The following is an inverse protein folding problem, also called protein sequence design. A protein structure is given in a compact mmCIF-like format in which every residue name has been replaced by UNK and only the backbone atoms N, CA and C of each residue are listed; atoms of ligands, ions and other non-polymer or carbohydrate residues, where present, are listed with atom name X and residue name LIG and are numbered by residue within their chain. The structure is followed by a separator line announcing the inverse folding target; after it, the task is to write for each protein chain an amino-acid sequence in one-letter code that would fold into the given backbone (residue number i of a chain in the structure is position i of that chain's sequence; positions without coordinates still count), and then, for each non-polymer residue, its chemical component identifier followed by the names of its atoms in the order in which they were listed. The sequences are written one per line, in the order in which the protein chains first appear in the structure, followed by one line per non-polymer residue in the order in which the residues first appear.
data_IF_378273064767
#
_entry.id   IF_378273064767
#
_cell.length_a   1.000
_cell.length_b   1.000
_cell.length_c   1.000
_cell.angle_alpha   90.00
_cell.angle_beta   90.00
_cell.angle_gamma   90.00
#
_symmetry.space_group_name_H-M   'P 1'
#
loop_
_entity.id
_entity.type
_entity.pdbx_description
1 polymer ?
#
# COMPACT_ATOMS: atom_id res chain seq x y z
N UNK A 1 -0.85 16.20 -9.03
CA UNK A 1 -1.99 15.27 -10.09
C UNK A 1 -3.00 14.81 -9.86
N UNK A 2 -4.39 14.46 -10.45
CA UNK A 2 -4.95 14.14 -9.66
C UNK A 2 -6.18 13.19 -10.81
N UNK A 3 -6.34 12.17 -10.56
CA UNK A 3 -7.20 11.08 -11.47
C UNK A 3 -8.53 10.85 -10.38
N UNK A 4 -9.79 10.30 -10.90
CA UNK A 4 -10.92 10.18 -11.03
C UNK A 4 -11.40 8.61 -11.79
N UNK A 5 -11.94 7.52 -11.29
CA UNK A 5 -12.13 6.78 -12.04
C UNK A 5 -13.09 5.57 -11.43
N UNK A 6 -14.19 5.14 -12.68
CA UNK A 6 -15.10 3.98 -12.01
C UNK A 6 -15.08 3.03 -12.63
N UNK A 7 -15.36 2.10 -12.14
CA UNK A 7 -15.05 0.80 -12.33
C UNK A 7 -16.52 0.35 -12.55
N UNK A 8 -16.83 -0.25 -13.35
CA UNK A 8 -18.32 -1.41 -13.24
C UNK A 8 -17.64 -2.83 -13.41
N UNK A 9 -18.95 -3.66 -12.37
CA UNK A 9 -18.14 -5.54 -12.14
C UNK A 9 -16.69 -5.51 -12.13
N UNK A 10 -16.39 -4.60 -10.95
CA UNK A 10 -15.29 -4.93 -10.52
C UNK A 10 -15.37 -6.13 -8.85
N UNK A 11 -14.69 -6.71 -9.22
CA UNK A 11 -14.55 -7.86 -7.80
C UNK A 11 -14.28 -7.12 -6.22
N UNK A 12 -15.09 -7.58 -5.43
CA UNK A 12 -15.34 -7.08 -4.24
C UNK A 12 -14.44 -8.35 -2.64
N UNK A 13 -14.28 -7.86 -2.04
CA UNK A 13 -13.31 -8.77 -0.80
C UNK A 13 -14.79 -9.83 -0.43
N UNK A 14 -14.83 -11.29 -0.68
CA UNK A 14 -15.16 -12.14 -0.14
C UNK A 14 -15.32 -12.54 1.32
N UNK A 15 -15.88 -12.58 1.91
CA UNK A 15 -15.60 -13.60 3.08
C UNK A 15 -15.17 -14.85 2.52
N UNK A 16 -13.92 -15.25 3.00
CA UNK A 16 -13.72 -16.28 2.43
C UNK A 16 -12.38 -16.72 1.38
N UNK A 17 -11.95 -15.50 0.68
CA UNK A 17 -11.20 -15.31 0.01
C UNK A 17 -11.82 -15.81 -1.79
N UNK A 18 -12.33 -17.24 -2.03
CA UNK A 18 -13.33 -17.79 -2.65
C UNK A 18 -14.50 -18.70 -2.18
N UNK A 19 -15.91 -18.79 -2.31
CA UNK A 19 -16.56 -19.52 -2.12
C UNK A 19 -16.59 -20.58 -3.16
N UNK A 20 -16.05 -21.36 -3.33
CA UNK A 20 -15.80 -22.61 -4.29
C UNK A 20 -16.24 -23.82 -3.33
N UNK A 21 -17.30 -24.14 -3.32
CA UNK A 21 -17.93 -25.64 -2.25
C UNK A 21 -17.75 -26.58 -2.81
N UNK A 22 -16.69 -27.70 -2.70
CA UNK A 22 -17.39 -29.05 -2.78
C UNK A 22 -18.33 -29.88 -4.29
N UNK A 23 -18.02 -29.65 -5.18
CA UNK A 23 -19.08 -30.16 -6.24
C UNK A 23 -19.85 -29.08 -7.08
N UNK A 24 -18.94 -27.48 -6.92
CA UNK A 24 -19.58 -26.30 -7.62
C UNK A 24 -18.60 -26.30 -8.96
N UNK A 25 -19.58 -26.76 -9.94
CA UNK A 25 -19.26 -26.99 -11.07
C UNK A 25 -19.81 -26.02 -12.37
N UNK A 26 -21.09 -24.89 -11.90
CA UNK A 26 -21.49 -23.47 -12.24
C UNK A 26 -20.32 -22.30 -12.55
N UNK A 27 -19.62 -22.16 -11.18
CA UNK A 27 -18.81 -20.88 -10.98
C UNK A 27 -18.21 -20.74 -11.88
N UNK A 28 -18.00 -19.28 -12.16
CA UNK A 28 -16.88 -19.20 -13.40
C UNK A 28 -16.32 -17.22 -12.85
N UNK A 29 -15.54 -17.04 -13.98
CA UNK A 29 -14.89 -15.91 -13.37
C UNK A 29 -15.74 -14.66 -14.52
N UNK A 30 -17.03 -15.27 -14.98
CA UNK A 30 -17.65 -14.02 -15.91
C UNK A 30 -19.06 -14.13 -15.42
N UNK A 31 -19.92 -14.64 -15.48
CA UNK A 31 -21.42 -14.59 -15.41
C UNK A 31 -21.74 -15.06 -14.43
N UNK A 32 -20.92 -15.68 -13.46
CA UNK A 32 -21.33 -17.04 -12.29
C UNK A 32 -20.26 -16.89 -11.26
N UNK A 33 -20.05 -15.46 -10.94
CA UNK A 33 -18.80 -15.40 -9.88
C UNK A 33 -19.05 -16.08 -8.65
N UNK A 34 -17.87 -16.86 -8.26
CA UNK A 34 -17.81 -17.07 -6.60
C UNK A 34 -17.36 -16.21 -5.77
N UNK A 35 -17.86 -15.23 -6.00
CA UNK A 35 -17.20 -13.78 -5.39
C UNK A 35 -18.25 -12.59 -5.56
N UNK A 36 -18.31 -11.36 -4.45
CA UNK A 36 -19.42 -10.23 -4.60
C UNK A 36 -18.73 -9.64 -5.74
N UNK A 37 -19.22 -9.05 -6.74
CA UNK A 37 -19.25 -8.06 -7.83
C UNK A 37 -20.35 -7.14 -7.68
N UNK A 38 -19.24 -5.79 -7.83
CA UNK A 38 -20.09 -4.40 -7.84
C UNK A 38 -19.36 -3.54 -8.70
N UNK A 39 -20.29 -2.18 -8.45
CA UNK A 39 -19.53 -1.13 -9.09
C UNK A 39 -18.47 -0.02 -7.89
N UNK A 40 -17.27 0.67 -8.49
CA UNK A 40 -16.79 0.80 -7.50
C UNK A 40 -16.03 2.57 -8.05
N UNK A 41 -15.73 3.48 -7.67
CA UNK A 41 -14.60 4.65 -7.63
C UNK A 41 -14.17 4.78 -7.15
N UNK A 42 -12.75 5.10 -7.53
CA UNK A 42 -11.01 5.39 -6.84
C UNK A 42 -10.60 6.83 -7.68
N UNK A 43 -9.74 7.09 -6.23
CA UNK A 43 -9.70 8.29 -6.58
C UNK A 43 -7.91 8.44 -5.89
N UNK A 44 -7.22 8.83 -7.52
CA UNK A 44 -5.84 9.21 -6.66
C UNK A 44 -5.46 10.46 -6.68
N UNK A 45 -4.31 11.30 -6.44
CA UNK A 45 -4.02 12.52 -6.09
C UNK A 45 -2.36 12.04 -5.91
N UNK A 46 -1.53 12.59 -6.37
CA UNK A 46 0.21 13.20 -6.38
C UNK A 46 0.48 14.15 -6.51
N UNK A 47 1.61 13.95 -5.32
CA UNK A 47 1.68 16.04 -5.16
C UNK A 47 3.92 15.32 -5.27
N UNK A 48 4.39 16.19 -6.45
CA UNK A 48 5.82 16.11 -6.16
C UNK A 48 6.54 17.51 -6.09
N UNK A 49 7.00 17.57 -4.89
CA UNK A 49 7.96 19.30 -5.00
C UNK A 49 9.91 18.99 -5.03
N UNK A 50 10.22 19.78 -5.05
CA UNK A 50 11.90 19.62 -5.38
C UNK A 50 12.21 21.15 -4.56
N UNK A 51 13.01 20.44 -3.93
CA UNK A 51 13.28 21.74 -2.82
C UNK A 51 14.61 22.69 -2.80
N UNK A 52 14.99 23.82 -2.90
CA UNK A 52 16.47 24.23 -3.02
C UNK A 52 17.00 24.09 -1.36
N UNK A 53 18.11 24.31 -1.56
CA UNK A 53 19.18 24.69 0.06
C UNK A 53 18.57 24.98 0.87
N UNK A 54 18.70 24.81 2.38
CA UNK A 54 18.22 25.26 3.76
C UNK A 54 19.59 24.82 4.85
N UNK A 55 19.10 25.37 5.28
CA UNK A 55 20.35 25.34 6.88
C UNK A 55 20.53 23.67 6.99
N UNK A 56 19.41 23.07 6.99
CA UNK A 56 19.03 20.99 6.83
C UNK A 56 19.91 20.57 5.75
N UNK A 57 19.98 21.03 4.37
CA UNK A 57 20.21 20.22 3.17
C UNK A 57 20.37 21.08 2.58
N UNK A 58 21.40 20.19 1.35
CA UNK A 58 21.68 21.20 0.28
C UNK A 58 20.64 21.00 -0.83
N UNK A 59 20.06 19.64 -1.21
CA UNK A 59 18.78 19.93 -1.79
C UNK A 59 17.48 19.14 -0.96
N UNK A 60 16.31 18.56 -1.22
CA UNK A 60 15.34 17.88 -1.13
C UNK A 60 14.32 17.71 -1.87
N UNK A 61 13.82 16.47 -2.22
CA UNK A 61 12.77 16.27 -2.75
C UNK A 61 11.56 16.00 -2.26
N UNK A 62 10.65 15.98 -2.12
CA UNK A 62 9.26 15.31 -1.64
C UNK A 62 8.26 14.90 -2.53
N UNK A 63 7.80 13.69 -2.55
CA UNK A 63 6.31 12.93 -3.13
C UNK A 63 5.40 12.77 -2.10
N UNK A 64 4.42 12.82 -2.51
CA UNK A 64 3.29 12.21 -1.47
C UNK A 64 1.91 12.01 -2.64
N UNK A 65 1.53 10.67 -2.09
CA UNK A 65 0.73 9.80 -2.57
C UNK A 65 -0.66 9.70 -1.87
N UNK A 66 -2.06 10.11 -1.66
CA UNK A 66 -3.48 10.20 -1.03
C UNK A 66 -4.46 9.09 -2.39
N UNK A 67 -4.76 8.13 -1.76
CA UNK A 67 -5.81 7.06 -2.55
C UNK A 67 -6.73 7.31 -1.47
N UNK A 68 -8.06 6.85 -2.35
CA UNK A 68 -9.76 6.48 -1.86
C UNK A 68 -10.48 5.72 -2.71
N UNK A 69 -10.95 4.90 -2.03
CA UNK A 69 -12.12 4.09 -3.12
C UNK A 69 -12.93 3.96 -2.15
N UNK A 70 -14.02 3.28 -3.19
CA UNK A 70 -15.30 3.16 -2.55
C UNK A 70 -15.96 2.79 -3.23
N UNK A 71 -17.14 1.39 -2.80
CA UNK A 71 -18.25 0.97 -2.94
C UNK A 71 -19.08 1.51 -3.33
N UNK A 72 -19.70 1.44 -4.75
CA UNK A 72 -20.81 2.31 -4.95
C UNK A 72 -22.12 1.25 -4.61
N UNK A 73 -22.08 0.31 -5.55
CA UNK A 73 -22.96 -0.75 -5.29
C UNK A 73 -22.36 -2.16 -5.13
N UNK A 74 -23.65 -3.10 -4.89
CA UNK A 74 -23.22 -4.26 -5.11
C UNK A 74 -23.86 -4.91 -5.87
N UNK A 75 -23.42 -5.82 -7.41
CA UNK A 75 -24.39 -6.08 -7.96
C UNK A 75 -24.56 -7.27 -8.30
N UNK A 76 -23.83 -8.51 -7.31
CA UNK A 76 -23.98 -9.98 -7.52
C UNK A 76 -23.33 -10.35 -6.18
N UNK A 77 -24.32 -11.30 -5.24
CA UNK A 77 -23.58 -12.15 -4.60
C UNK A 77 -23.58 -11.36 -3.25
N UNK A 78 -24.04 -9.95 -3.07
CA UNK A 78 -23.59 -9.00 -1.51
C UNK A 78 -23.79 -10.10 -0.70
N UNK A 79 -24.68 -11.17 -0.01
CA UNK A 79 -23.98 -12.04 0.85
C UNK A 79 -22.85 -12.71 1.46
N UNK A 80 -22.30 -12.79 0.16
CA UNK A 80 -20.77 -12.80 0.50
C UNK A 80 -20.20 -11.98 0.32
N UNK A 81 -19.95 -11.03 0.53
CA UNK A 81 -19.54 -9.61 1.02
C UNK A 81 -18.94 -9.86 2.47
N UNK A 82 -17.59 -9.66 2.58
CA UNK A 82 -16.83 -9.19 4.03
C UNK A 82 -17.48 -8.32 4.57
N UNK A 83 -18.18 -9.06 5.90
CA UNK A 83 -18.27 -8.42 6.44
C UNK A 83 -18.17 -7.14 7.87
N UNK A 84 -16.52 -7.08 7.42
CA UNK A 84 -15.44 -6.30 8.03
C UNK A 84 -15.00 -5.21 7.15
N UNK A 85 -15.69 -5.52 5.74
CA UNK A 85 -14.95 -4.46 4.53
C UNK A 85 -15.99 -3.19 5.20
N UNK A 86 -15.64 -1.94 4.58
CA UNK A 86 -16.03 -0.65 4.95
C UNK A 86 -16.32 -0.46 3.72
N UNK A 87 -17.46 0.75 3.41
CA UNK A 87 -17.45 1.31 1.94
C UNK A 87 -16.75 1.63 1.37
N UNK A 88 -15.74 2.15 1.88
CA UNK A 88 -14.65 3.27 1.54
C UNK A 88 -13.72 3.13 2.35
N UNK A 89 -12.64 3.21 1.85
CA UNK A 89 -11.27 3.82 2.52
C UNK A 89 -10.22 4.43 1.66
N UNK A 90 -9.29 5.08 2.47
CA UNK A 90 -8.22 5.95 2.07
C UNK A 90 -6.77 5.64 2.99
N UNK A 91 -5.62 5.94 1.83
CA UNK A 91 -4.12 5.84 2.56
C UNK A 91 -3.30 6.95 1.47
N UNK A 92 -2.25 7.20 3.01
CA UNK A 92 -1.04 8.09 2.12
C UNK A 92 -0.40 7.32 1.90
N UNK A 93 0.65 7.87 1.04
CA UNK A 93 2.20 7.63 1.16
C UNK A 93 2.79 8.59 0.94
N UNK A 94 4.12 8.72 1.33
CA UNK A 94 5.04 9.86 1.35
C UNK A 94 6.22 9.31 1.77
N UNK A 95 7.06 10.22 1.03
CA UNK A 95 8.27 10.07 0.90
C UNK A 95 8.91 11.51 0.87
N UNK A 96 10.19 11.64 1.77
CA UNK A 96 10.89 12.85 2.01
C UNK A 96 12.18 12.33 1.63
N UNK A 97 13.12 13.13 0.84
CA UNK A 97 14.31 12.65 0.73
C UNK A 97 15.37 13.81 0.81
N UNK A 98 16.02 14.56 2.09
CA UNK A 98 16.39 15.57 2.04
C UNK A 98 18.20 14.85 0.81
N UNK A 99 18.84 15.84 0.66
CA UNK A 99 20.28 15.69 -0.60
C UNK A 99 21.38 16.15 0.06
N UNK A 100 22.65 15.52 0.23
CA UNK A 100 23.56 16.26 0.17
C UNK A 100 24.74 15.70 -0.15
N UNK A 101 25.83 16.63 -1.23
CA UNK A 101 26.98 16.84 -2.30
C UNK A 101 27.92 16.66 -1.70
N UNK A 102 28.76 15.78 -2.67
CA UNK A 102 29.86 15.98 -2.04
C UNK A 102 30.64 16.08 -0.68
N UNK A 103 30.14 15.11 0.11
CA UNK A 103 30.61 15.00 1.79
C UNK A 103 31.57 14.84 1.51
N UNK A 104 32.17 14.02 0.71
CA UNK A 104 33.53 13.72 0.54
C UNK A 104 33.76 13.75 -1.34
N UNK A 105 35.27 13.38 -1.34
CA UNK A 105 35.13 14.14 -2.78
C UNK A 105 34.85 12.35 -3.39
N UNK A 106 33.97 13.23 -4.70
CA UNK A 106 32.84 12.21 -5.54
C UNK A 106 31.91 11.60 -4.80
N UNK A 107 31.48 11.54 -3.08
CA UNK A 107 30.57 10.80 -2.75
C UNK A 107 29.11 12.31 -2.48
N UNK A 108 27.98 11.46 -2.77
CA UNK A 108 26.60 12.30 -2.53
C UNK A 108 25.71 11.75 -1.81
N UNK A 109 25.13 11.70 -0.49
CA UNK A 109 24.55 10.90 0.53
C UNK A 109 22.79 11.58 0.08
N UNK A 110 22.14 10.39 0.41
CA UNK A 110 20.43 10.98 0.39
C UNK A 110 19.60 10.45 1.54
N UNK A 111 18.76 10.94 2.15
CA UNK A 111 18.27 10.30 3.27
C UNK A 111 16.73 9.90 2.99
N UNK A 112 16.98 9.12 2.49
CA UNK A 112 15.26 8.73 2.54
C UNK A 112 14.30 8.42 3.52
N UNK A 113 12.64 9.01 3.48
CA UNK A 113 12.41 8.71 4.84
C UNK A 113 10.96 8.51 4.28
N UNK A 114 10.46 7.87 4.74
CA UNK A 114 9.52 6.97 3.67
C UNK A 114 8.17 6.60 4.99
N UNK A 115 7.00 6.95 4.38
CA UNK A 115 5.76 6.72 5.57
C UNK A 115 4.36 6.40 4.87
N UNK A 116 4.00 4.95 4.82
CA UNK A 116 2.47 4.51 4.08
C UNK A 116 1.71 4.32 5.58
N UNK A 117 0.60 5.06 5.77
CA UNK A 117 -0.44 5.02 6.47
C UNK A 117 -2.01 5.39 5.57
N UNK A 118 -2.63 3.89 6.46
CA UNK A 118 -3.71 3.77 6.33
C UNK A 118 -4.54 4.71 7.63
N UNK A 119 -5.51 6.04 6.57
CA UNK A 119 -6.19 6.77 6.98
C UNK A 119 -7.53 6.22 7.52
N UNK A 120 -8.38 5.70 6.74
CA UNK A 120 -9.84 4.94 7.35
C UNK A 120 -10.18 4.22 6.30
N UNK A 121 -11.14 3.58 6.74
CA UNK A 121 -11.54 1.96 6.59
C UNK A 121 -10.76 0.67 5.97
N UNK A 122 -11.54 0.03 5.18
CA UNK A 122 -11.02 -1.55 5.03
C UNK A 122 -12.02 -1.62 3.52
N UNK A 123 -10.71 -1.30 2.32
CA UNK A 123 -11.14 -1.38 1.41
C UNK A 123 -12.35 -2.68 1.00
N UNK A 124 -13.39 -2.16 0.07
CA UNK A 124 -14.19 -4.05 -0.21
C UNK A 124 -14.06 -3.85 -1.60
N UNK A 125 -13.12 -3.42 -2.35
CA UNK A 125 -12.90 -3.88 -3.63
C UNK A 125 -11.36 -4.83 -3.62
N UNK A 126 -11.76 -5.81 -4.26
CA UNK A 126 -11.11 -6.87 -4.11
C UNK A 126 -9.34 -5.81 -4.99
N UNK A 127 -8.38 -6.74 -4.67
CA UNK A 127 -6.97 -5.69 -4.96
C UNK A 127 -6.50 -4.49 -4.21
N UNK A 128 -7.54 -3.47 -3.95
CA UNK A 128 -7.18 -2.61 -3.27
C UNK A 128 -7.17 -2.89 -1.54
N UNK A 129 -8.17 -3.84 -1.65
CA UNK A 129 -7.89 -3.88 -0.14
C UNK A 129 -6.58 -4.92 0.81
N UNK A 130 -5.61 -5.21 -0.12
CA UNK A 130 -4.46 -6.09 0.22
C UNK A 130 -3.15 -5.06 -0.25
N UNK A 131 -3.28 -3.84 -1.29
CA UNK A 131 -2.41 -2.84 -1.33
C UNK A 131 -2.14 -1.79 -0.49
N UNK A 132 -3.53 -1.30 0.08
CA UNK A 132 -4.12 -0.32 1.16
C UNK A 132 -3.19 -0.43 2.50
N UNK A 133 -3.06 0.24 3.12
CA UNK A 133 -2.19 0.16 4.69
C UNK A 133 -3.79 -0.68 5.28
N UNK A 134 -3.63 -1.34 6.62
CA UNK A 134 -4.86 -1.35 7.36
C UNK A 134 -4.86 0.20 7.87
N UNK A 135 -6.09 0.33 8.14
CA UNK A 135 -6.92 1.54 9.14
C UNK A 135 -6.02 1.49 10.30
N UNK A 136 -5.30 2.63 10.41
CA UNK A 136 -4.53 2.88 11.70
C UNK A 136 -3.35 2.26 11.75
N UNK A 137 -2.64 1.73 10.09
CA UNK A 137 -1.72 0.90 10.58
C UNK A 137 -0.90 1.11 9.31
N UNK A 138 0.69 0.59 8.79
CA UNK A 138 1.55 0.93 7.90
C UNK A 138 2.86 0.83 8.22
N UNK A 139 3.91 1.38 7.08
CA UNK A 139 5.04 1.09 7.75
C UNK A 139 5.54 2.66 7.14
N UNK A 140 6.82 2.92 8.39
CA UNK A 140 7.89 4.32 8.88
C UNK A 140 9.13 3.53 8.09
N UNK A 141 9.79 4.31 7.18
CA UNK A 141 11.07 3.32 6.50
C UNK A 141 12.06 5.34 6.76
N UNK A 142 13.23 4.95 6.87
CA UNK A 142 14.59 5.72 7.04
C UNK A 142 15.69 4.73 6.51
N UNK A 143 16.78 5.41 5.57
CA UNK A 143 17.90 5.02 5.12
C UNK A 143 18.99 5.95 5.24
N UNK A 144 19.82 5.69 4.32
CA UNK A 144 20.89 6.69 3.63
C UNK A 144 21.39 5.75 2.51
N UNK A 145 21.23 6.58 1.49
CA UNK A 145 22.07 6.28 0.09
C UNK A 145 23.04 6.86 -0.14
N UNK A 146 24.13 6.30 -0.64
CA UNK A 146 25.48 6.89 -1.29
C UNK A 146 25.79 6.66 -2.68
N UNK A 147 26.12 7.26 -3.22
CA UNK A 147 26.75 7.90 -4.64
C UNK A 147 28.22 8.56 -5.19
N UNK A 148 29.16 7.21 -4.92
CA UNK A 148 30.68 7.21 -5.19
C UNK A 148 31.00 7.29 -6.90
N UNK A 149 31.45 8.68 -7.72
CA UNK A 149 30.88 9.00 -9.01
C UNK A 149 30.16 8.35 -9.56
N UNK A 150 28.77 8.46 -9.35
CA UNK A 150 28.29 7.73 -9.93
C UNK A 150 28.37 6.43 -10.70
N UNK A 151 29.32 5.92 -10.44
CA UNK A 151 29.73 4.64 -10.30
C UNK A 151 29.03 3.35 -9.66
N UNK A 152 29.61 3.52 -8.11
CA UNK A 152 29.06 2.64 -7.06
C UNK A 152 27.83 3.32 -6.34
N UNK A 153 26.63 2.76 -6.08
CA UNK A 153 25.40 2.95 -5.18
C UNK A 153 25.12 2.24 -4.55
N UNK A 154 25.47 2.74 -3.15
CA UNK A 154 24.72 1.70 -2.15
C UNK A 154 23.53 2.76 -1.66
N UNK A 155 22.90 1.45 -0.57
CA UNK A 155 21.78 2.09 0.21
C UNK A 155 21.43 1.01 1.62
N UNK A 156 21.50 1.73 2.94
CA UNK A 156 21.05 0.59 4.07
C UNK A 156 19.88 1.56 4.60
N UNK A 157 18.72 0.83 4.38
CA UNK A 157 17.47 1.19 4.94
C UNK A 157 16.89 0.24 6.07
N UNK A 158 16.14 0.84 7.04
CA UNK A 158 15.46 0.30 7.82
C UNK A 158 14.04 0.50 7.57
N UNK A 159 12.93 -0.89 7.47
CA UNK A 159 11.94 0.14 7.98
C UNK A 159 11.15 -1.15 9.68
N UNK A 160 10.27 -0.35 9.81
CA UNK A 160 9.08 -0.57 11.05
C UNK A 160 7.54 -0.85 10.50
N UNK A 161 6.74 -1.59 10.46
CA UNK A 161 5.90 -1.60 10.83
C UNK A 161 4.87 -1.66 11.76
N UNK A 162 3.52 -0.87 11.89
CA UNK A 162 2.68 -0.35 12.80
C UNK A 162 1.77 -0.43 12.59
N UNK A 163 0.91 -0.74 13.93
CA UNK A 163 -0.26 -0.91 13.39
C UNK A 163 -1.00 -1.81 14.68
N UNK A 164 -2.15 -2.12 14.29
CA UNK A 164 -2.74 -3.42 14.86
C UNK A 164 -2.14 -4.69 13.85
N UNK A 165 -1.47 -5.50 14.79
CA UNK A 165 -0.65 -6.83 13.55
C UNK A 165 -1.44 -7.96 13.84
N UNK A 166 -1.12 -8.76 12.48
CA UNK A 166 -1.93 -10.18 13.13
C UNK A 166 -1.81 -11.04 11.18
N UNK A 167 -2.52 -12.26 11.31
CA UNK A 167 -2.25 -12.83 10.17
C UNK A 167 -3.35 -12.24 9.55
N UNK A 168 -3.33 -12.71 7.64
CA UNK A 168 -3.75 -11.59 6.64
C UNK A 168 -6.21 -12.39 7.03
N UNK A 169 -6.24 -13.53 7.91
CA UNK A 169 -7.39 -13.98 7.70
C UNK A 169 -7.49 -14.35 9.61
N UNK A 170 -8.53 -14.12 9.48
CA UNK A 170 -9.07 -14.11 11.10
C UNK A 170 -9.46 -15.98 11.42
N UNK A 171 -9.26 -16.25 12.64
CA UNK A 171 -9.34 -17.23 13.38
C UNK A 171 -9.87 -17.33 14.08
N UNK A 172 -11.17 -18.87 14.54
CA UNK A 172 -11.88 -18.72 15.41
C UNK A 172 -13.17 -18.31 15.09
N UNK A 173 -13.32 -17.77 13.82
CA UNK A 173 -14.57 -16.57 13.17
C UNK A 173 -15.73 -18.04 12.65
N UNK A 174 -17.21 -17.73 12.80
CA UNK A 174 -18.07 -18.68 12.22
C UNK A 174 -17.82 -18.77 10.52
N UNK A 175 -17.46 -18.14 9.83
CA UNK A 175 -17.00 -17.49 8.76
C UNK A 175 -15.90 -17.54 8.68
N UNK A 176 -14.80 -17.47 6.78
CA UNK A 176 -13.13 -16.97 6.73
C UNK A 176 -13.47 -16.15 6.45
N UNK A 177 -13.11 -15.04 7.23
CA UNK A 177 -12.58 -13.41 7.37
C UNK A 177 -11.11 -13.08 7.65
N UNK A 178 -11.35 -11.42 6.69
CA UNK A 178 -10.28 -10.38 6.68
C UNK A 178 -9.72 -10.32 7.59
N UNK A 179 -8.48 -10.24 8.55
CA UNK A 179 -8.42 -9.05 9.76
C UNK A 179 -8.54 -8.05 9.80
N UNK A 180 -7.46 -7.34 8.28
CA UNK A 180 -7.63 -6.14 7.88
C UNK A 180 -6.52 -5.23 8.69
N UNK A 181 -5.31 -6.66 9.38
CA UNK A 181 -3.90 -6.07 10.27
C UNK A 181 -3.00 -6.05 9.47
N UNK A 182 -1.71 -5.54 10.13
CA UNK A 182 -0.67 -5.34 9.49
C UNK A 182 0.34 -6.80 9.61
N UNK A 183 -0.13 -7.12 9.11
CA UNK A 183 0.50 -9.06 8.22
C UNK A 183 2.48 -8.84 8.41
N UNK A 184 2.74 -7.48 8.70
CA UNK A 184 4.30 -7.10 8.52
C UNK A 184 4.70 -6.51 10.35
N UNK A 185 3.49 -6.24 10.66
CA UNK A 185 3.78 -5.80 12.18
C UNK A 185 4.61 -6.34 13.03
N UNK A 186 4.85 -7.72 13.39
CA UNK A 186 5.75 -8.56 13.52
C UNK A 186 7.31 -8.73 13.11
N UNK A 187 7.57 -7.86 12.09
CA UNK A 187 9.10 -8.04 11.16
C UNK A 187 9.40 -6.98 10.66
N UNK A 188 9.68 -5.92 11.73
CA UNK A 188 10.75 -5.03 11.38
C UNK A 188 12.00 -5.50 10.15
N UNK A 189 12.74 -5.11 9.14
CA UNK A 189 13.83 -5.41 8.60
C UNK A 189 14.72 -4.58 8.40
N UNK A 190 15.74 -4.61 7.92
CA UNK A 190 17.05 -3.86 7.35
C UNK A 190 17.26 -4.48 5.90
N UNK A 191 17.14 -3.26 4.67
CA UNK A 191 17.66 -3.90 3.81
C UNK A 191 18.97 -2.99 3.41
N UNK A 192 20.11 -3.88 2.63
CA UNK A 192 21.36 -3.57 2.60
C UNK A 192 21.69 -3.59 0.89
N UNK A 193 21.70 -2.44 0.05
CA UNK A 193 21.81 -3.25 -1.22
C UNK A 193 23.27 -2.06 -2.08
N UNK A 194 23.70 -3.11 -2.97
CA UNK A 194 24.87 -2.00 -3.56
C UNK A 194 25.03 -2.47 -5.09
N UNK A 195 25.51 -1.64 -5.91
CA UNK A 195 25.20 -1.12 -7.43
C UNK A 195 25.96 -0.95 -8.07
N UNK A 196 27.01 -1.20 -8.96
CA UNK A 196 27.79 -1.11 -9.64
C UNK A 196 27.37 -0.46 -11.16
N UNK A 197 27.48 0.32 -11.65
CA UNK A 197 27.53 0.86 -13.00
C UNK A 197 28.26 0.78 -13.75
N UNK A 198 28.32 0.54 -15.55
CA UNK A 198 29.67 0.13 -16.56
C UNK A 198 29.55 1.16 -17.16
#
# INVERSE_FOLDING_TARGET
AGELSFRNNMPMVASGVTRVLPGDSVSNGSDNPAYPVGDSMHFNMSAITVMGASPLWQGASFIGEFAYNQRLKVTKNEQWLDPLATKSASAIQLVFQPEYFQVMPGVDIQVPIGLAYGLSGRSSVAGASALMPPKGGGNFSIGIKGDYKKTWQGSLNFTHYFGSSGSVIKYNTAAPELSYQNFHGDRDFISLSIQRTF
#
